data_IF_326589497462
#
_entry.id   IF_326589497462
#
_cell.length_a   1.000
_cell.length_b   1.000
_cell.length_c   1.000
_cell.angle_alpha   90.00
_cell.angle_beta   90.00
_cell.angle_gamma   90.00
#
_symmetry.space_group_name_H-M   'P 1'
#
loop_
_entity.id
_entity.type
_entity.pdbx_description
1 polymer ?
2 non-polymer ?
3 water ?
#
# COMPACT_ATOMS: atom_id res chain seq x y z
N UNK A 2 18.32 24.67 -6.10
CA UNK A 2 18.87 24.13 -4.84
C UNK A 2 17.66 23.54 -4.05
N UNK A 3 17.59 22.21 -3.94
CA UNK A 3 16.44 21.52 -3.27
C UNK A 3 16.20 21.76 -1.78
N UNK A 4 17.27 21.85 -0.97
CA UNK A 4 17.14 22.03 0.50
C UNK A 4 16.38 23.31 0.92
N UNK A 5 16.46 24.34 0.07
CA UNK A 5 15.76 25.61 0.26
C UNK A 5 14.22 25.40 0.25
N UNK A 6 13.74 24.43 -0.54
CA UNK A 6 12.32 24.07 -0.62
C UNK A 6 11.88 22.96 0.38
N UNK A 7 12.80 22.14 0.91
CA UNK A 7 12.45 21.05 1.88
C UNK A 7 11.98 21.54 3.26
N UNK A 8 10.82 21.04 3.71
CA UNK A 8 10.23 21.41 5.00
C UNK A 8 9.16 20.37 5.43
N UNK A 9 8.72 20.45 6.68
CA UNK A 9 7.68 19.58 7.22
C UNK A 9 6.34 19.89 6.56
N UNK A 10 5.77 18.87 5.91
CA UNK A 10 4.50 18.94 5.22
C UNK A 10 3.42 18.13 5.91
N UNK A 11 2.21 18.30 5.42
CA UNK A 11 1.03 17.64 5.93
C UNK A 11 0.01 17.49 4.82
N UNK A 12 -0.45 16.26 4.58
CA UNK A 12 -1.45 15.95 3.57
C UNK A 12 -2.65 15.41 4.33
N UNK A 13 -3.76 16.14 4.29
CA UNK A 13 -4.97 15.77 5.01
C UNK A 13 -5.64 14.59 4.29
N UNK A 14 -6.41 13.80 5.03
CA UNK A 14 -7.12 12.64 4.49
C UNK A 14 -7.96 12.86 3.23
N UNK A 15 -8.63 14.01 3.17
CA UNK A 15 -9.48 14.37 2.00
C UNK A 15 -8.79 15.37 1.00
N UNK A 16 -7.44 15.35 0.94
CA UNK A 16 -6.62 16.13 -0.03
C UNK A 16 -5.84 15.18 -0.99
N UNK A 17 -6.14 13.88 -0.91
CA UNK A 17 -5.58 12.83 -1.73
C UNK A 17 -6.76 11.84 -1.88
N UNK A 18 -7.14 11.48 -3.12
CA UNK A 18 -8.32 10.61 -3.24
C UNK A 18 -8.13 9.11 -2.99
N UNK A 19 -9.22 8.47 -2.53
CA UNK A 19 -9.29 7.03 -2.38
C UNK A 19 -9.44 6.60 -3.81
N UNK A 20 -8.75 5.54 -4.22
CA UNK A 20 -8.84 5.07 -5.59
C UNK A 20 -8.69 3.56 -5.68
N UNK A 21 -9.34 2.93 -6.67
CA UNK A 21 -9.24 1.48 -6.81
C UNK A 21 -7.84 1.08 -7.23
N UNK A 22 -7.40 -0.10 -6.80
CA UNK A 22 -6.06 -0.60 -7.09
C UNK A 22 -6.10 -1.19 -8.53
N UNK A 23 -6.23 -0.29 -9.52
CA UNK A 23 -6.36 -0.62 -10.93
C UNK A 23 -5.00 -0.96 -11.54
N UNK A 24 -4.96 -1.85 -12.56
CA UNK A 24 -6.04 -2.58 -13.23
C UNK A 24 -6.33 -3.98 -12.63
N UNK A 25 -5.87 -4.25 -11.41
CA UNK A 25 -6.02 -5.58 -10.80
C UNK A 25 -7.31 -5.78 -10.04
N UNK A 26 -7.70 -4.80 -9.23
CA UNK A 26 -8.91 -4.88 -8.41
C UNK A 26 -9.65 -3.55 -8.26
N UNK A 27 -10.97 -3.66 -8.22
CA UNK A 27 -11.89 -2.56 -8.07
C UNK A 27 -12.39 -2.46 -6.61
N UNK A 28 -12.29 -3.56 -5.83
CA UNK A 28 -12.71 -3.60 -4.42
C UNK A 28 -11.64 -3.11 -3.46
N UNK A 29 -10.37 -3.43 -3.75
CA UNK A 29 -9.26 -2.98 -2.92
C UNK A 29 -8.98 -1.53 -3.28
N UNK A 30 -9.14 -0.61 -2.31
CA UNK A 30 -8.90 0.83 -2.49
C UNK A 30 -7.56 1.19 -1.87
N UNK A 31 -6.93 2.24 -2.40
CA UNK A 31 -5.65 2.75 -1.92
C UNK A 31 -5.71 4.28 -1.89
N UNK A 32 -5.00 4.90 -0.94
CA UNK A 32 -4.91 6.36 -0.83
C UNK A 32 -3.41 6.64 -0.68
N UNK A 33 -2.83 7.42 -1.60
CA UNK A 33 -1.40 7.75 -1.58
C UNK A 33 -1.10 9.06 -0.84
N UNK A 34 -0.22 8.98 0.16
CA UNK A 34 0.24 10.14 0.95
C UNK A 34 1.65 10.58 0.57
N UNK A 35 2.55 9.63 0.29
CA UNK A 35 3.91 9.96 -0.07
C UNK A 35 4.40 8.88 -1.04
N UNK A 36 5.18 9.26 -2.05
CA UNK A 36 5.73 8.34 -3.04
C UNK A 36 7.17 8.80 -3.28
N UNK A 37 8.10 8.37 -2.42
CA UNK A 37 9.51 8.76 -2.52
C UNK A 37 10.25 8.00 -3.65
N UNK A 38 10.67 8.70 -4.72
CA UNK A 38 11.38 8.02 -5.79
C UNK A 38 12.88 7.79 -5.55
N UNK A 39 13.47 8.46 -4.55
CA UNK A 39 14.90 8.27 -4.26
C UNK A 39 15.08 6.90 -3.60
N UNK A 40 14.50 6.72 -2.41
CA UNK A 40 14.62 5.43 -1.68
C UNK A 40 13.57 4.37 -2.04
N UNK A 41 12.56 4.73 -2.83
CA UNK A 41 11.52 3.80 -3.24
C UNK A 41 10.62 3.47 -2.07
N UNK A 42 10.04 4.51 -1.47
CA UNK A 42 9.18 4.37 -0.31
C UNK A 42 7.81 4.99 -0.57
N UNK A 43 6.74 4.32 -0.12
CA UNK A 43 5.39 4.84 -0.25
C UNK A 43 4.69 4.75 1.11
N UNK A 44 3.86 5.75 1.40
CA UNK A 44 3.06 5.83 2.62
C UNK A 44 1.62 5.83 2.11
N UNK A 45 0.82 4.86 2.53
CA UNK A 45 -0.57 4.75 2.08
C UNK A 45 -1.54 4.18 3.10
N UNK A 46 -2.83 4.41 2.84
CA UNK A 46 -3.94 3.81 3.58
C UNK A 46 -4.40 2.82 2.54
N UNK A 47 -4.81 1.63 2.97
CA UNK A 47 -5.25 0.58 2.06
C UNK A 47 -6.52 -0.04 2.63
N UNK A 48 -7.66 0.14 1.94
CA UNK A 48 -8.97 -0.40 2.34
C UNK A 48 -9.23 -1.68 1.56
N UNK A 49 -9.74 -2.70 2.25
CA UNK A 49 -10.05 -4.00 1.63
C UNK A 49 -11.28 -4.63 2.31
N UNK A 50 -12.27 -5.11 1.51
CA UNK A 50 -13.43 -5.74 2.14
C UNK A 50 -13.09 -7.09 2.78
N UNK A 51 -13.91 -7.49 3.75
CA UNK A 51 -13.76 -8.74 4.49
C UNK A 51 -13.89 -9.96 3.58
N UNK A 52 -13.27 -11.06 4.02
CA UNK A 52 -13.25 -12.33 3.30
C UNK A 52 -12.60 -12.32 1.93
N UNK A 53 -11.43 -11.69 1.83
CA UNK A 53 -10.71 -11.59 0.56
C UNK A 53 -9.25 -12.03 0.73
N UNK A 54 -8.87 -13.10 0.01
CA UNK A 54 -7.52 -13.63 0.00
C UNK A 54 -6.84 -12.89 -1.12
N UNK A 55 -5.73 -12.21 -0.82
CA UNK A 55 -4.95 -11.43 -1.81
C UNK A 55 -3.73 -12.18 -2.32
N UNK A 56 -3.13 -11.72 -3.46
CA UNK A 56 -2.02 -12.50 -4.01
C UNK A 56 -0.77 -12.54 -3.15
N UNK A 57 -0.04 -13.65 -3.26
CA UNK A 57 1.19 -13.82 -2.52
C UNK A 57 2.20 -12.88 -3.17
N UNK A 58 2.96 -12.19 -2.34
CA UNK A 58 3.97 -11.26 -2.82
C UNK A 58 5.26 -11.47 -2.07
N UNK A 59 6.36 -11.22 -2.77
CA UNK A 59 7.71 -11.24 -2.24
C UNK A 59 7.98 -9.77 -2.17
N UNK A 60 8.49 -9.30 -1.04
CA UNK A 60 8.82 -7.88 -0.85
C UNK A 60 10.33 -7.71 -0.64
N UNK A 61 10.93 -6.76 -1.37
CA UNK A 61 12.37 -6.49 -1.32
C UNK A 61 12.93 -5.70 -0.12
N UNK A 62 12.12 -4.84 0.49
CA UNK A 62 12.54 -4.04 1.66
C UNK A 62 11.65 -4.33 2.85
N UNK A 63 11.36 -3.32 3.65
CA UNK A 63 10.53 -3.50 4.83
C UNK A 63 9.13 -2.95 4.61
N UNK A 64 8.22 -3.32 5.51
CA UNK A 64 6.85 -2.85 5.51
C UNK A 64 6.41 -2.69 6.96
N UNK A 65 5.97 -1.50 7.35
CA UNK A 65 5.44 -1.22 8.68
C UNK A 65 3.94 -1.11 8.44
N UNK A 66 3.13 -1.93 9.11
CA UNK A 66 1.68 -1.90 8.95
C UNK A 66 0.98 -1.63 10.28
N UNK A 67 0.23 -0.53 10.36
CA UNK A 67 -0.59 -0.17 11.51
C UNK A 67 -2.04 -0.40 11.06
N UNK A 68 -2.75 -1.28 11.76
CA UNK A 68 -4.14 -1.62 11.42
C UNK A 68 -5.09 -0.60 12.04
N UNK A 69 -5.74 0.19 11.18
CA UNK A 69 -6.67 1.24 11.62
C UNK A 69 -7.96 0.55 12.06
N UNK A 70 -8.46 -0.38 11.25
CA UNK A 70 -9.64 -1.18 11.62
C UNK A 70 -9.64 -2.50 10.89
N UNK A 71 -10.45 -3.42 11.41
CA UNK A 71 -10.60 -4.76 10.88
C UNK A 71 -9.49 -5.66 11.38
N UNK A 72 -9.52 -6.92 10.94
CA UNK A 72 -8.51 -7.91 11.31
C UNK A 72 -8.05 -8.66 10.07
N UNK A 73 -6.77 -9.00 10.04
CA UNK A 73 -6.18 -9.73 8.92
C UNK A 73 -5.00 -10.53 9.41
N UNK A 74 -4.43 -11.32 8.51
CA UNK A 74 -3.29 -12.17 8.80
C UNK A 74 -2.61 -12.64 7.54
N UNK A 75 -1.45 -13.26 7.71
CA UNK A 75 -0.69 -13.86 6.62
C UNK A 75 -0.90 -15.35 6.76
N UNK A 76 -1.11 -16.04 5.63
CA UNK A 76 -1.29 -17.51 5.62
C UNK A 76 -0.04 -18.27 6.13
N UNK A 77 1.14 -17.65 5.99
CA UNK A 77 2.42 -18.21 6.40
C UNK A 77 2.72 -18.08 7.91
N UNK A 78 1.95 -17.27 8.66
CA UNK A 78 2.15 -17.05 10.12
C UNK A 78 0.90 -17.42 10.94
N UNK A 79 1.11 -17.75 12.22
CA UNK A 79 0.03 -18.18 13.14
C UNK A 79 -0.67 -17.09 13.99
N UNK A 80 -0.39 -15.82 13.72
CA UNK A 80 -0.96 -14.67 14.46
C UNK A 80 -1.95 -13.89 13.60
N UNK A 81 -2.79 -13.09 14.25
CA UNK A 81 -3.78 -12.23 13.59
C UNK A 81 -3.55 -10.79 14.04
N UNK A 82 -3.46 -9.87 13.08
CA UNK A 82 -3.27 -8.45 13.35
C UNK A 82 -4.64 -7.83 13.51
N UNK A 83 -4.93 -7.28 14.69
CA UNK A 83 -6.21 -6.61 14.98
C UNK A 83 -6.01 -5.11 14.91
N UNK A 84 -7.11 -4.35 15.02
CA UNK A 84 -7.07 -2.88 15.02
C UNK A 84 -6.24 -2.45 16.23
N UNK A 85 -5.32 -1.51 16.01
CA UNK A 85 -4.41 -1.03 17.06
C UNK A 85 -3.08 -1.77 17.13
N UNK A 86 -2.88 -2.79 16.28
CA UNK A 86 -1.65 -3.56 16.25
C UNK A 86 -0.68 -2.97 15.24
N UNK A 87 0.57 -3.42 15.33
CA UNK A 87 1.66 -3.02 14.45
C UNK A 87 2.35 -4.29 13.95
N UNK A 88 2.43 -4.45 12.63
CA UNK A 88 3.13 -5.57 11.99
C UNK A 88 4.36 -4.99 11.29
N UNK A 89 5.52 -5.62 11.46
CA UNK A 89 6.77 -5.19 10.85
C UNK A 89 7.31 -6.33 9.97
N UNK A 90 7.09 -6.24 8.65
CA UNK A 90 7.59 -7.23 7.70
C UNK A 90 9.08 -6.89 7.40
N UNK A 91 9.96 -7.89 7.38
CA UNK A 91 11.40 -7.71 7.08
C UNK A 91 11.73 -8.07 5.62
N UNK A 92 12.88 -7.59 5.14
CA UNK A 92 13.36 -7.79 3.75
C UNK A 92 13.38 -9.23 3.19
N UNK A 93 13.16 -9.32 1.87
CA UNK A 93 13.16 -10.56 1.06
C UNK A 93 12.36 -11.74 1.63
N UNK A 94 11.14 -11.46 2.06
CA UNK A 94 10.23 -12.46 2.63
C UNK A 94 8.95 -12.50 1.79
N UNK A 95 8.27 -13.65 1.83
CA UNK A 95 7.04 -13.92 1.07
C UNK A 95 5.82 -14.03 1.98
N UNK A 96 4.74 -13.36 1.59
CA UNK A 96 3.49 -13.32 2.36
C UNK A 96 2.23 -13.29 1.52
N UNK A 97 1.17 -13.95 2.02
CA UNK A 97 -0.14 -14.03 1.40
C UNK A 97 -1.11 -13.37 2.37
N UNK A 98 -1.36 -12.05 2.22
CA UNK A 98 -2.27 -11.40 3.17
C UNK A 98 -3.71 -11.80 2.88
N UNK A 99 -4.50 -11.87 3.95
CA UNK A 99 -5.91 -12.21 3.84
C UNK A 99 -6.66 -11.78 5.07
N UNK A 100 -7.97 -11.68 4.90
CA UNK A 100 -8.87 -11.28 5.95
C UNK A 100 -8.96 -12.37 7.01
N UNK A 101 -9.03 -11.95 8.28
CA UNK A 101 -9.14 -12.88 9.43
C UNK A 101 -10.54 -13.47 9.61
N UNK A 102 -11.53 -13.01 8.83
CA UNK A 102 -12.90 -13.48 8.87
C UNK A 102 -13.58 -13.37 7.51
N UNK A 103 -14.52 -14.27 7.23
CA UNK A 103 -15.27 -14.27 5.96
C UNK A 103 -16.24 -13.08 5.82
N UNK A 104 -16.65 -12.49 6.94
CA UNK A 104 -17.58 -11.38 6.96
C UNK A 104 -17.36 -10.56 8.22
N UNK A 105 -17.42 -9.24 8.09
CA UNK A 105 -17.21 -8.32 9.21
C UNK A 105 -16.69 -6.99 8.70
N UNK A 106 -16.18 -6.12 9.61
CA UNK A 106 -15.67 -4.80 9.18
C UNK A 106 -14.60 -4.85 8.10
N UNK A 107 -14.56 -3.81 7.27
CA UNK A 107 -13.58 -3.72 6.18
C UNK A 107 -12.23 -3.44 6.82
N UNK A 108 -11.18 -3.97 6.20
CA UNK A 108 -9.82 -3.84 6.69
C UNK A 108 -9.21 -2.56 6.16
N UNK A 109 -8.85 -1.64 7.05
CA UNK A 109 -8.18 -0.38 6.71
C UNK A 109 -6.81 -0.51 7.37
N UNK A 110 -5.73 -0.26 6.62
CA UNK A 110 -4.36 -0.34 7.16
C UNK A 110 -3.50 0.82 6.70
N UNK A 111 -2.67 1.34 7.61
CA UNK A 111 -1.73 2.43 7.33
C UNK A 111 -0.42 1.70 7.10
N UNK A 112 0.12 1.82 5.89
CA UNK A 112 1.31 1.12 5.46
C UNK A 112 2.45 2.04 5.06
N UNK A 113 3.69 1.66 5.41
CA UNK A 113 4.91 2.37 5.05
C UNK A 113 5.72 1.25 4.41
N UNK A 114 5.76 1.23 3.08
CA UNK A 114 6.42 0.21 2.31
C UNK A 114 7.69 0.74 1.65
N UNK A 115 8.84 0.13 1.97
CA UNK A 115 10.14 0.48 1.41
C UNK A 115 10.48 -0.61 0.41
N UNK A 116 10.73 -0.26 -0.85
CA UNK A 116 11.08 -1.24 -1.89
C UNK A 116 9.89 -1.67 -2.73
N UNK A 117 10.11 -2.68 -3.56
CA UNK A 117 9.10 -3.19 -4.47
C UNK A 117 8.38 -4.42 -3.95
N UNK A 118 7.15 -4.62 -4.43
CA UNK A 118 6.28 -5.76 -4.12
C UNK A 118 6.22 -6.61 -5.39
N UNK A 119 6.88 -7.76 -5.38
CA UNK A 119 6.91 -8.70 -6.52
C UNK A 119 5.82 -9.75 -6.31
N UNK A 120 4.72 -9.65 -7.06
CA UNK A 120 3.59 -10.60 -6.93
C UNK A 120 3.95 -11.91 -7.62
N UNK A 121 3.57 -13.04 -7.00
CA UNK A 121 3.90 -14.38 -7.48
C UNK A 121 2.74 -15.32 -7.83
N UNK A 122 3.04 -16.34 -8.66
CA UNK A 122 2.10 -17.41 -9.06
C UNK A 122 2.24 -18.53 -8.06
N UNK A 123 1.39 -19.56 -8.17
CA UNK A 123 1.47 -20.78 -7.35
C UNK A 123 2.79 -21.48 -7.77
N UNK A 124 3.09 -21.48 -9.08
CA UNK A 124 4.35 -22.03 -9.63
C UNK A 124 5.62 -21.15 -9.31
N UNK A 125 5.45 -20.13 -8.45
CA UNK A 125 6.46 -19.23 -7.89
C UNK A 125 7.02 -18.16 -8.88
N UNK A 126 6.39 -18.00 -10.05
CA UNK A 126 6.82 -17.01 -11.06
C UNK A 126 6.44 -15.59 -10.69
N UNK A 127 7.29 -14.61 -11.03
CA UNK A 127 7.02 -13.19 -10.79
C UNK A 127 6.07 -12.74 -11.90
N UNK A 128 4.84 -12.36 -11.53
CA UNK A 128 3.79 -11.93 -12.49
C UNK A 128 3.62 -10.40 -12.57
N UNK A 129 3.57 -9.74 -11.42
CA UNK A 129 3.40 -8.29 -11.33
C UNK A 129 4.36 -7.70 -10.33
N UNK A 130 4.69 -6.42 -10.53
CA UNK A 130 5.58 -5.67 -9.66
C UNK A 130 4.93 -4.33 -9.34
N UNK A 131 4.89 -3.98 -8.06
CA UNK A 131 4.38 -2.69 -7.60
C UNK A 131 5.52 -1.97 -6.92
N UNK A 132 5.73 -0.72 -7.32
CA UNK A 132 6.78 0.12 -6.81
C UNK A 132 6.33 1.56 -6.82
N UNK A 133 7.24 2.48 -6.52
CA UNK A 133 6.92 3.90 -6.52
C UNK A 133 6.46 4.39 -7.91
N UNK A 134 7.04 3.83 -8.98
CA UNK A 134 6.70 4.20 -10.36
C UNK A 134 5.27 3.81 -10.69
N UNK A 135 4.90 2.56 -10.38
CA UNK A 135 3.53 2.06 -10.61
C UNK A 135 2.52 2.80 -9.70
N UNK A 136 2.96 3.17 -8.48
CA UNK A 136 2.15 3.95 -7.53
C UNK A 136 1.88 5.36 -8.06
N UNK A 137 2.94 5.98 -8.58
CA UNK A 137 2.86 7.31 -9.17
C UNK A 137 2.01 7.30 -10.44
N UNK A 138 2.20 6.29 -11.30
CA UNK A 138 1.42 6.14 -12.54
C UNK A 138 -0.06 6.06 -12.23
N UNK A 139 -0.42 5.22 -11.26
CA UNK A 139 -1.81 5.06 -10.83
C UNK A 139 -2.37 6.38 -10.25
N UNK A 140 -1.62 7.02 -9.35
CA UNK A 140 -2.03 8.29 -8.74
C UNK A 140 -2.26 9.37 -9.81
N UNK A 141 -1.29 9.55 -10.71
CA UNK A 141 -1.40 10.53 -11.81
C UNK A 141 -2.46 10.14 -12.86
N UNK A 142 -2.64 8.84 -13.16
CA UNK A 142 -3.67 8.38 -14.13
C UNK A 142 -5.11 8.64 -13.63
N UNK A 143 -5.36 8.42 -12.34
CA UNK A 143 -6.68 8.68 -11.73
C UNK A 143 -6.97 10.17 -11.69
N UNK A 144 -5.97 10.95 -11.28
CA UNK A 144 -6.09 12.41 -11.23
C UNK A 144 -6.40 13.00 -12.60
N UNK A 145 -5.65 12.57 -13.63
CA UNK A 145 -5.86 13.04 -15.02
C UNK A 145 -7.19 12.54 -15.60
N UNK A 146 -7.63 11.34 -15.21
CA UNK A 146 -8.92 10.77 -15.65
C UNK A 146 -10.07 11.63 -15.13
N UNK A 147 -9.96 12.09 -13.88
CA UNK A 147 -10.92 12.98 -13.22
C UNK A 147 -10.43 14.42 -13.43
N UNK A 148 -10.98 15.41 -12.72
CA UNK A 148 -10.54 16.82 -12.85
C UNK A 148 -9.76 17.27 -11.62
N UNK A 149 -8.85 16.40 -11.15
CA UNK A 149 -8.06 16.64 -9.95
C UNK A 149 -6.64 17.10 -10.28
N UNK A 150 -6.25 18.28 -9.78
CA UNK A 150 -4.91 18.80 -9.98
C UNK A 150 -4.09 17.90 -9.05
N UNK A 151 -3.13 17.12 -9.59
CA UNK A 151 -2.39 16.23 -8.70
C UNK A 151 -1.34 16.95 -7.87
N UNK A 152 -1.14 16.47 -6.63
CA UNK A 152 -0.14 17.00 -5.70
C UNK A 152 1.19 16.30 -5.92
N UNK A 153 2.27 16.97 -5.52
CA UNK A 153 3.63 16.44 -5.65
C UNK A 153 3.95 15.58 -4.43
N UNK A 154 3.63 14.29 -4.53
CA UNK A 154 3.92 13.33 -3.47
C UNK A 154 5.42 12.92 -3.51
N UNK A 155 6.14 13.26 -4.59
CA UNK A 155 7.57 12.98 -4.75
C UNK A 155 8.45 13.81 -3.81
N UNK A 156 8.14 15.10 -3.61
CA UNK A 156 8.93 15.97 -2.70
C UNK A 156 8.45 15.93 -1.26
N UNK A 157 9.34 16.38 -0.36
CA UNK A 157 9.13 16.49 1.08
C UNK A 157 9.07 17.98 1.35
N UNK A 158 7.87 18.56 1.25
CA UNK A 158 7.66 20.00 1.40
C UNK A 158 6.28 20.36 1.93
X LIG B 1 -4.62 -6.14 -5.37
X LIG B 1 -5.67 -7.10 -5.12
X LIG B 1 -3.30 -6.86 -5.68
X LIG B 1 -2.78 -6.47 -6.96
X LIG B 1 -1.61 -7.20 -7.37
X LIG B 1 -1.86 -8.02 -8.63
X LIG B 1 -1.46 -9.39 -8.48
X LIG C 1 0.28 -1.87 -1.34
X LIG C 1 0.23 -2.44 -0.03
X LIG C 1 1.02 -0.53 -1.31
X LIG C 1 1.91 -0.48 -2.44
X LIG C 1 3.12 0.28 -2.32
X LIG C 1 4.17 -0.28 -3.27
X LIG C 1 5.44 0.31 -3.01
X LIG D 1 -3.06 -5.98 4.69
X LIG D 1 -4.28 -6.27 4.00
X LIG D 1 -1.86 -6.17 3.77
X LIG D 1 -0.91 -5.13 3.99
X LIG D 1 0.39 -5.37 3.41
X LIG D 1 0.86 -4.12 2.67
X LIG D 1 1.52 -4.49 1.45
X LIG E 1 -11.54 -16.48 4.95
X LIG E 1 -11.49 -15.38 4.03
X LIG E 1 -10.71 -16.16 6.19
X LIG E 1 -10.89 -17.20 7.17
X LIG E 1 -9.74 -17.81 7.78
X LIG E 1 -9.85 -19.33 7.64
X LIG E 1 -8.55 -19.93 7.66
#
# INVERSE_FOLDING_TARGET
GMLFESINTGCLDGNDTPWMPFAPYSNDVMVKYFKIDPVRGETITLLKAPAGMEMPRHHHTGTVIVYTVQGSWRYKEHDWVAHAGSVVYETASTRHTPQSAYAEGPDIITFNIVAGELLYLDDKDNIIAVENWKTSMDRYLNYCKAHGIRPKDLSTFEG
PEG C1 O1 C2 O2 C3 C4 O4
PEG C1 O1 C2 O2 C3 C4 O4
PEG C1 O1 C2 O2 C3 C4 O4
PEG C1 O1 C2 O2 C3 C4 O4
#
